data_IF_747706049274
#
_entry.id   IF_747706049274
#
_cell.length_a   1.000
_cell.length_b   1.000
_cell.length_c   1.000
_cell.angle_alpha   90.00
_cell.angle_beta   90.00
_cell.angle_gamma   90.00
#
_symmetry.space_group_name_H-M   'P 1'
#
loop_
_entity.id
_entity.type
_entity.pdbx_description
1 polymer ?
#
# COMPACT_ATOMS: atom_id res chain seq x y z
N UNK A 1 6.07 40.14 -52.66
CA UNK A 1 5.60 40.06 -51.37
C UNK A 1 6.31 38.47 -51.09
N UNK A 2 7.21 37.87 -50.00
CA UNK A 2 7.08 36.61 -49.89
C UNK A 2 6.85 36.51 -48.76
N UNK A 3 5.87 35.94 -48.22
CA UNK A 3 5.23 35.60 -46.90
C UNK A 3 6.13 34.10 -46.23
N UNK A 4 6.64 34.75 -45.53
CA UNK A 4 7.37 33.36 -44.82
C UNK A 4 6.29 32.61 -43.62
N UNK A 5 5.76 31.93 -44.25
CA UNK A 5 5.25 30.57 -42.83
C UNK A 5 6.34 30.46 -41.77
N UNK A 6 6.35 31.23 -40.80
CA UNK A 6 6.61 30.37 -39.32
C UNK A 6 5.83 30.01 -38.90
N UNK A 7 6.12 28.29 -39.11
CA UNK A 7 5.77 27.20 -38.32
C UNK A 7 6.45 27.42 -36.54
N UNK A 8 5.32 27.67 -35.71
CA UNK A 8 6.11 27.81 -34.51
C UNK A 8 5.96 26.26 -33.94
N UNK A 9 6.43 25.32 -33.60
CA UNK A 9 6.56 23.62 -33.39
C UNK A 9 6.35 24.22 -31.32
N UNK A 10 5.15 24.66 -30.83
CA UNK A 10 5.02 24.44 -29.76
C UNK A 10 5.31 23.15 -29.15
N UNK A 11 6.68 22.91 -28.58
CA UNK A 11 6.87 21.71 -27.77
C UNK A 11 6.22 21.84 -26.63
N UNK A 12 5.86 21.04 -26.33
CA UNK A 12 5.10 20.71 -24.83
C UNK A 12 6.21 20.75 -23.91
N UNK A 13 6.20 21.76 -23.15
CA UNK A 13 6.81 21.72 -21.69
C UNK A 13 6.43 21.09 -20.82
N UNK A 14 7.34 20.21 -20.32
CA UNK A 14 7.20 19.48 -18.62
C UNK A 14 6.75 18.72 -18.46
N UNK A 15 6.75 17.16 -18.74
CA UNK A 15 6.76 15.99 -18.12
C UNK A 15 7.70 15.89 -17.00
N UNK A 16 7.25 15.72 -16.14
CA UNK A 16 8.27 15.47 -15.22
C UNK A 16 8.38 14.02 -15.17
N UNK A 17 9.35 13.55 -15.33
CA UNK A 17 9.73 12.20 -15.57
C UNK A 17 10.32 11.61 -14.29
N UNK A 18 10.03 10.83 -13.30
CA UNK A 18 10.00 10.10 -12.14
C UNK A 18 10.40 8.94 -12.26
N UNK A 19 11.89 9.23 -12.36
CA UNK A 19 12.61 7.24 -12.19
C UNK A 19 12.46 6.59 -10.97
N UNK A 20 11.23 5.68 -11.08
CA UNK A 20 11.26 4.81 -9.87
C UNK A 20 12.47 3.70 -9.69
N UNK A 21 13.08 3.62 -8.65
CA UNK A 21 13.95 2.80 -8.73
C UNK A 21 13.23 1.32 -7.75
N UNK A 22 13.88 0.02 -8.60
CA UNK A 22 13.12 -1.21 -8.01
C UNK A 22 13.82 -1.69 -7.09
N UNK A 23 13.86 -2.49 -5.63
CA UNK A 23 14.70 -3.39 -5.31
C UNK A 23 15.32 -4.21 -5.36
N UNK A 24 16.78 -4.95 -5.14
CA UNK A 24 16.86 -6.12 -5.84
C UNK A 24 15.82 -7.32 -5.40
N UNK A 25 16.29 -8.23 -6.87
CA UNK A 25 14.91 -9.47 -6.45
C UNK A 25 15.30 -10.52 -5.26
N UNK A 26 16.51 -10.08 -4.67
CA UNK A 26 17.08 -11.26 -3.62
C UNK A 26 16.39 -10.72 -2.35
N UNK A 27 15.70 -9.47 -2.63
CA UNK A 27 14.71 -8.79 -1.41
C UNK A 27 13.58 -9.68 -1.42
N UNK A 28 12.77 -10.45 -2.25
CA UNK A 28 11.88 -11.54 -2.09
C UNK A 28 11.49 -12.33 -1.32
N UNK A 29 13.15 -13.09 -1.11
CA UNK A 29 13.30 -14.16 -0.21
C UNK A 29 13.03 -13.87 0.76
N UNK A 30 13.12 -12.90 1.56
CA UNK A 30 12.70 -12.31 3.03
C UNK A 30 11.42 -11.70 3.18
N UNK A 31 9.93 -12.08 2.11
CA UNK A 31 9.00 -11.81 2.64
C UNK A 31 7.99 -13.01 1.84
N UNK A 32 6.86 -12.57 1.98
CA UNK A 32 5.97 -13.91 1.78
C UNK A 32 5.55 -13.73 0.14
N UNK A 33 5.22 -14.66 -0.77
CA UNK A 33 5.34 -15.97 -0.44
C UNK A 33 6.52 -16.52 -0.21
N UNK A 34 7.54 -16.31 -0.73
CA UNK A 34 8.75 -17.12 -0.63
C UNK A 34 9.48 -17.09 0.87
N UNK A 35 8.98 -16.70 1.57
CA UNK A 35 9.02 -16.48 3.34
C UNK A 35 8.18 -17.07 4.39
N UNK A 36 7.81 -17.79 4.87
CA UNK A 36 6.81 -17.90 6.08
C UNK A 36 6.36 -16.52 6.55
N UNK A 37 8.00 -15.75 6.88
CA UNK A 37 7.73 -15.23 7.69
C UNK A 37 8.31 -13.49 6.90
N UNK A 38 8.01 -12.11 7.20
CA UNK A 38 8.39 -10.81 6.93
C UNK A 38 9.74 -10.50 7.18
N UNK A 39 10.57 -11.58 7.23
CA UNK A 39 12.26 -11.08 8.15
C UNK A 39 12.53 -10.64 7.92
N UNK A 40 12.79 -9.85 6.53
CA UNK A 40 13.34 -8.41 5.96
C UNK A 40 12.62 -7.42 7.22
N UNK A 41 11.29 -7.17 7.01
CA UNK A 41 10.19 -6.09 7.83
C UNK A 41 10.80 -6.34 9.13
N UNK A 42 10.95 -7.32 10.01
CA UNK A 42 11.40 -7.62 11.37
C UNK A 42 13.14 -7.27 11.69
N UNK A 43 13.67 -7.42 10.41
CA UNK A 43 15.09 -6.54 10.60
C UNK A 43 15.02 -5.18 10.41
N UNK A 44 14.35 -4.49 9.62
CA UNK A 44 13.98 -3.30 10.03
C UNK A 44 13.61 -2.34 10.93
N UNK A 45 12.30 -3.05 11.41
CA UNK A 45 11.70 -2.84 13.36
C UNK A 45 13.17 -3.18 14.37
N UNK A 46 14.26 -4.18 14.14
CA UNK A 46 14.90 -4.25 15.04
C UNK A 46 15.87 -3.07 15.19
N UNK A 47 16.66 -2.56 13.73
CA UNK A 47 17.54 -1.53 13.58
C UNK A 47 16.33 -0.38 14.01
N UNK A 48 15.54 -0.01 13.74
CA UNK A 48 15.16 1.26 14.09
C UNK A 48 14.68 1.11 15.82
N UNK A 49 14.65 0.56 16.43
CA UNK A 49 14.74 -0.06 17.64
C UNK A 49 15.95 0.34 18.71
N UNK A 50 16.71 -0.68 18.19
CA UNK A 50 18.32 -0.58 18.19
C UNK A 50 18.86 1.05 18.25
N UNK A 51 18.51 1.37 16.96
CA UNK A 51 19.01 3.07 17.04
C UNK A 51 18.55 3.68 17.63
N UNK A 52 17.24 3.98 18.35
CA UNK A 52 16.67 4.30 19.23
C UNK A 52 17.29 4.01 20.60
N UNK A 53 17.31 3.12 21.05
CA UNK A 53 17.55 2.78 22.19
C UNK A 53 19.10 2.87 22.07
N UNK A 54 20.07 2.86 21.08
CA UNK A 54 21.89 3.63 21.68
C UNK A 54 21.51 5.20 22.21
N UNK A 55 20.46 5.91 21.45
CA UNK A 55 19.91 7.47 21.52
C UNK A 55 20.18 7.49 23.25
N UNK A 56 19.26 6.89 23.09
CA UNK A 56 17.84 7.12 24.81
C UNK A 56 18.95 6.83 25.90
N UNK A 57 20.03 5.20 25.73
CA UNK A 57 20.95 4.74 26.78
C UNK A 57 22.26 6.11 26.87
N UNK A 58 22.59 6.28 25.81
CA UNK A 58 23.41 7.33 25.88
C UNK A 58 23.32 8.49 25.98
N UNK A 59 21.78 8.95 25.94
CA UNK A 59 21.75 10.10 26.74
C UNK A 59 20.88 10.68 28.17
N UNK A 60 20.82 9.47 28.46
CA UNK A 60 20.50 8.60 30.26
C UNK A 60 21.85 8.48 30.53
N UNK A 61 22.75 8.03 30.25
CA UNK A 61 23.78 7.80 30.75
C UNK A 61 24.34 6.50 31.26
N UNK A 62 23.30 5.40 30.61
CA UNK A 62 23.11 4.55 30.84
C UNK A 62 24.34 3.27 29.98
N UNK A 63 25.62 3.11 30.64
CA UNK A 63 26.52 2.76 29.67
C UNK A 63 26.66 1.44 29.09
N UNK A 64 26.16 0.71 29.83
CA UNK A 64 25.88 -0.88 29.60
C UNK A 64 24.86 -1.25 28.78
N UNK A 65 23.53 -0.69 29.27
CA UNK A 65 22.78 -0.67 27.96
C UNK A 65 22.70 -0.44 26.75
N UNK A 66 23.24 1.34 26.62
CA UNK A 66 23.68 1.96 25.43
C UNK A 66 25.04 0.76 25.01
N UNK A 67 25.81 -0.02 25.22
CA UNK A 67 26.91 -0.42 24.85
C UNK A 67 26.13 -1.73 24.23
N UNK A 68 25.25 -2.80 24.60
CA UNK A 68 24.77 -3.88 24.47
C UNK A 68 23.57 -3.54 23.37
N UNK A 69 22.47 -2.64 23.27
CA UNK A 69 22.16 -2.04 22.08
C UNK A 69 22.99 -1.87 20.56
N UNK A 70 24.11 -0.77 21.12
CA UNK A 70 25.50 -0.73 19.74
C UNK A 70 25.76 -1.93 19.08
N UNK A 71 25.70 -3.29 20.05
CA UNK A 71 25.99 -4.24 19.57
C UNK A 71 25.16 -5.15 18.89
N UNK A 72 24.07 -5.06 19.27
CA UNK A 72 22.94 -5.32 18.94
C UNK A 72 22.59 -4.84 17.49
N UNK A 73 22.67 -3.33 17.42
CA UNK A 73 22.00 -2.79 15.90
C UNK A 73 23.64 -2.88 15.21
N UNK A 74 24.80 -3.15 15.78
CA UNK A 74 25.79 -4.18 14.66
C UNK A 74 25.61 -5.02 14.00
N UNK A 75 24.73 -5.95 14.91
CA UNK A 75 24.45 -7.22 14.35
C UNK A 75 23.20 -7.39 13.29
N UNK A 76 21.99 -7.02 13.93
CA UNK A 76 21.30 -6.73 12.47
C UNK A 76 21.50 -5.97 11.41
N UNK A 77 22.83 -4.46 11.59
CA UNK A 77 22.85 -3.47 10.25
C UNK A 77 24.22 -5.00 9.37
N UNK A 78 24.54 -5.92 10.06
CA UNK A 78 25.34 -6.46 9.35
C UNK A 78 24.12 -7.68 8.63
N UNK A 79 23.72 -7.88 8.66
CA UNK A 79 22.50 -8.59 7.97
C UNK A 79 21.82 -7.94 6.67
N UNK A 80 21.63 -7.16 6.87
CA UNK A 80 21.12 -6.14 5.53
C UNK A 80 22.40 -6.69 4.20
N UNK A 81 23.67 -6.75 4.06
CA UNK A 81 24.50 -7.20 2.87
C UNK A 81 24.38 -8.68 2.96
N UNK A 82 23.66 -9.62 4.10
CA UNK A 82 23.69 -10.57 3.83
C UNK A 82 22.31 -11.60 2.92
N UNK A 83 21.58 -10.54 3.56
CA UNK A 83 20.28 -10.58 2.92
C UNK A 83 20.08 -10.21 1.65
N UNK A 84 20.43 -9.28 1.10
CA UNK A 84 20.38 -8.26 0.13
C UNK A 84 22.05 -8.09 -0.20
N UNK A 85 22.37 -9.01 -0.97
CA UNK A 85 24.17 -8.73 -1.29
C UNK A 85 24.03 -7.57 -2.29
N UNK A 86 23.72 -7.49 -2.65
CA UNK A 86 23.13 -6.01 -3.92
C UNK A 86 23.32 -4.90 -3.13
N UNK A 87 22.81 -4.38 -1.90
CA UNK A 87 23.35 -3.55 -1.10
C UNK A 87 24.34 -3.83 -0.26
N UNK A 88 25.40 -4.35 -0.36
CA UNK A 88 26.78 -3.98 0.32
C UNK A 88 27.27 -2.87 0.11
N UNK A 89 27.33 -2.20 -1.21
CA UNK A 89 27.62 -0.75 -1.67
C UNK A 89 27.01 0.07 -1.05
N UNK A 90 25.60 -0.36 -0.22
CA UNK A 90 24.76 0.81 0.55
C UNK A 90 24.80 1.62 1.66
N UNK A 91 25.55 0.01 2.18
CA UNK A 91 25.75 0.05 3.76
C UNK A 91 27.00 0.60 3.90
N UNK A 92 27.30 1.52 5.45
CA UNK A 92 28.43 1.90 5.60
C UNK A 92 29.11 1.35 6.96
N UNK A 93 29.63 -0.35 6.82
CA UNK A 93 29.86 -1.36 8.09
C UNK A 93 31.19 0.04 8.97
N UNK A 94 32.33 0.62 8.33
CA UNK A 94 32.97 1.58 8.86
C UNK A 94 32.09 2.57 9.84
N UNK A 95 31.04 3.33 9.29
CA UNK A 95 30.27 3.82 10.58
C UNK A 95 29.53 2.97 11.75
N UNK A 96 29.22 2.35 11.23
CA UNK A 96 28.36 1.13 12.24
C UNK A 96 30.00 0.71 13.38
N UNK A 97 31.23 0.54 12.98
CA UNK A 97 32.10 0.10 14.04
C UNK A 97 32.87 1.32 14.50
N UNK A 98 32.80 2.63 13.79
CA UNK A 98 32.89 4.13 14.70
C UNK A 98 31.49 4.31 15.77
N UNK A 99 30.40 3.92 15.70
CA UNK A 99 29.29 3.98 16.56
C UNK A 99 29.66 2.84 17.45
N UNK A 100 29.98 2.13 17.60
CA UNK A 100 30.22 0.90 18.88
C UNK A 100 31.38 1.39 19.55
N UNK A 101 32.51 1.82 18.78
CA UNK A 101 33.85 2.61 19.64
C UNK A 101 33.19 3.24 20.22
N UNK A 102 32.60 4.16 19.92
CA UNK A 102 32.35 5.69 20.52
C UNK A 102 31.44 5.39 21.51
N UNK A 103 30.45 4.46 21.65
CA UNK A 103 29.25 4.41 22.59
C UNK A 103 30.10 3.26 23.58
N UNK A 104 31.38 2.48 23.53
CA UNK A 104 32.34 1.77 24.09
C UNK A 104 33.21 3.07 25.02
N UNK A 105 33.37 4.26 24.42
CA UNK A 105 34.27 5.02 25.06
C UNK A 105 33.64 5.97 25.96
N UNK A 106 32.14 5.84 25.57
CA UNK A 106 31.22 7.32 25.98
C UNK A 106 31.14 8.48 26.23
N UNK A 107 31.43 8.11 24.44
CA UNK A 107 32.33 9.67 23.70
C UNK A 107 31.04 10.00 22.97
N UNK A 108 30.06 11.16 23.57
CA UNK A 108 28.41 10.84 23.74
C UNK A 108 28.42 12.06 21.97
N UNK A 109 29.75 12.88 21.88
CA UNK A 109 29.43 13.60 20.54
C UNK A 109 29.62 12.96 19.19
N UNK A 110 30.30 11.95 19.40
CA UNK A 110 31.00 10.72 18.09
C UNK A 110 29.88 9.88 17.93
N UNK A 111 29.27 9.29 18.80
CA UNK A 111 28.19 8.50 19.29
C UNK A 111 26.49 9.06 18.21
N UNK A 112 26.35 10.26 19.16
CA UNK A 112 25.20 10.75 17.95
C UNK A 112 25.78 11.80 16.98
N UNK A 113 27.13 11.41 16.38
CA UNK A 113 27.62 11.93 14.85
C UNK A 113 27.41 10.46 13.78
N UNK A 114 27.87 9.56 14.20
CA UNK A 114 27.59 8.17 13.75
C UNK A 114 26.20 8.06 13.77
N UNK A 115 25.42 8.00 14.69
CA UNK A 115 24.09 7.72 14.42
C UNK A 115 23.36 8.77 13.31
N UNK A 116 23.68 9.45 13.07
CA UNK A 116 23.44 10.83 12.41
C UNK A 116 23.53 10.42 10.92
N UNK A 117 24.93 9.99 11.12
CA UNK A 117 25.13 9.35 9.31
C UNK A 117 24.80 7.87 9.07
N UNK A 118 24.34 7.17 9.90
CA UNK A 118 23.67 6.04 9.57
C UNK A 118 21.82 6.64 9.24
N UNK A 119 21.04 7.37 10.05
CA UNK A 119 20.08 7.89 9.57
C UNK A 119 20.62 8.26 8.38
N UNK A 120 21.41 9.06 7.69
CA UNK A 120 21.55 9.55 6.40
C UNK A 120 21.21 8.46 4.95
N UNK A 121 22.22 7.08 5.73
CA UNK A 121 22.65 6.07 4.80
C UNK A 121 20.39 5.70 4.78
N UNK A 122 20.34 4.90 5.95
CA UNK A 122 19.39 4.52 5.87
C UNK A 122 17.74 5.15 4.91
N UNK A 123 17.92 6.43 5.41
CA UNK A 123 16.84 7.42 4.45
C UNK A 123 17.19 7.03 3.20
N UNK A 124 18.65 6.82 3.08
CA UNK A 124 18.55 7.32 1.09
C UNK A 124 18.04 5.92 0.55
N UNK A 125 18.69 4.98 1.32
CA UNK A 125 17.46 3.28 0.86
C UNK A 125 16.30 3.55 0.86
N UNK A 126 15.87 4.23 1.86
CA UNK A 126 14.30 4.14 1.76
C UNK A 126 14.07 5.20 0.78
N UNK A 127 14.18 5.86 0.62
CA UNK A 127 13.80 7.08 -0.71
C UNK A 127 14.23 6.15 -1.78
N UNK A 128 14.80 5.46 -2.27
CA UNK A 128 14.99 4.95 -3.42
C UNK A 128 14.01 3.69 -3.64
N UNK A 129 14.07 2.65 -2.90
CA UNK A 129 13.45 1.40 -2.27
C UNK A 129 12.29 1.20 -1.39
N UNK A 130 11.99 1.82 -0.46
CA UNK A 130 10.82 1.45 0.32
C UNK A 130 9.53 1.03 -0.15
N UNK A 131 8.91 3.16 -1.33
CA UNK A 131 7.73 2.63 -1.59
C UNK A 131 7.69 1.38 -2.86
N UNK A 132 8.22 0.69 -3.49
CA UNK A 132 8.34 -0.06 -4.48
C UNK A 132 8.49 -1.30 -3.92
N UNK A 133 9.75 -1.78 -3.16
CA UNK A 133 9.49 -2.74 -2.15
C UNK A 133 7.81 -3.36 -1.22
N UNK A 134 7.58 -1.98 -0.97
CA UNK A 134 5.94 -2.13 -0.40
C UNK A 134 5.15 -2.49 -1.64
N UNK A 135 5.22 -1.95 -2.61
CA UNK A 135 4.28 -2.62 -3.86
C UNK A 135 4.14 -3.84 -3.91
N UNK A 136 5.66 -4.02 -4.49
CA UNK A 136 5.73 -5.44 -4.64
C UNK A 136 5.56 -6.89 -3.67
N UNK A 137 5.94 -6.52 -2.46
CA UNK A 137 6.42 -7.59 -1.23
C UNK A 137 4.79 -6.96 -0.06
N UNK A 138 4.37 -6.35 -0.21
CA UNK A 138 3.50 -6.07 1.21
C UNK A 138 1.80 -5.66 0.55
N UNK A 139 1.72 -5.54 -0.52
CA UNK A 139 0.78 -5.78 -1.16
C UNK A 139 0.50 -7.23 -2.11
N UNK A 140 -0.99 -7.65 -1.82
CA UNK A 140 -1.26 -9.20 -2.42
C UNK A 140 -1.56 -8.87 -3.99
N UNK A 141 -1.53 -9.97 -4.64
CA UNK A 141 -1.38 -10.55 -6.20
C UNK A 141 -2.96 -10.80 -5.83
N UNK A 142 -3.87 -9.46 -6.67
CA UNK A 142 -5.10 -9.79 -6.85
C UNK A 142 -5.84 -10.72 -7.73
N UNK A 143 -4.81 -11.13 -8.27
CA UNK A 143 -5.06 -11.93 -9.92
C UNK A 143 -4.99 -13.17 -8.93
N UNK A 144 -4.88 -13.77 -7.67
CA UNK A 144 -5.32 -14.80 -6.95
C UNK A 144 -6.22 -14.61 -6.57
N UNK A 145 -6.60 -13.87 -6.06
CA UNK A 145 -8.34 -14.25 -5.28
C UNK A 145 -9.74 -14.44 -6.06
N UNK A 146 -9.94 -15.24 -5.31
CA UNK A 146 -11.35 -16.06 -6.17
C UNK A 146 -12.08 -15.20 -4.86
N UNK A 147 -13.26 -15.25 -6.12
CA UNK A 147 -15.03 -14.52 -5.71
C UNK A 147 -15.51 -15.66 -6.18
N UNK A 148 -16.63 -15.75 -5.20
CA UNK A 148 -17.80 -16.42 -5.63
C UNK A 148 -18.98 -16.08 -7.00
N UNK A 149 -18.80 -17.14 -7.57
CA UNK A 149 -19.78 -16.35 -9.14
C UNK A 149 -21.21 -16.38 -8.48
N UNK A 150 -21.97 -17.01 -7.83
CA UNK A 150 -23.24 -16.62 -7.15
C UNK A 150 -23.84 -17.78 -8.20
N UNK A 151 -23.42 -18.67 -8.97
CA UNK A 151 -24.13 -19.56 -9.54
C UNK A 151 -23.26 -21.48 -9.52
N UNK A 152 -22.45 -21.24 -8.21
CA UNK A 152 -21.88 -22.40 -7.67
C UNK A 152 -19.77 -22.48 -8.36
N UNK A 153 -19.84 -21.74 -9.04
CA UNK A 153 -18.47 -21.49 -9.49
C UNK A 153 -17.49 -20.71 -8.71
N UNK A 154 -16.74 -19.93 -9.33
CA UNK A 154 -15.72 -18.79 -8.80
C UNK A 154 -15.25 -17.79 -10.35
N UNK A 155 -14.80 -16.68 -9.63
CA UNK A 155 -14.49 -15.90 -10.91
C UNK A 155 -13.14 -15.41 -10.12
N UNK A 156 -12.56 -14.33 -10.94
CA UNK A 156 -11.13 -13.75 -10.15
C UNK A 156 -11.68 -12.43 -9.68
N UNK A 157 -10.97 -11.66 -8.62
CA UNK A 157 -11.61 -10.24 -8.17
C UNK A 157 -11.29 -9.55 -9.59
N UNK A 158 -10.54 -9.12 -9.98
CA UNK A 158 -10.64 -8.38 -11.67
C UNK A 158 -11.80 -8.38 -12.29
N UNK A 159 -12.08 -9.34 -12.32
CA UNK A 159 -13.58 -9.96 -13.40
C UNK A 159 -15.03 -9.05 -12.23
N UNK A 160 -14.62 -9.88 -10.91
CA UNK A 160 -15.98 -9.67 -10.02
C UNK A 160 -15.49 -8.18 -9.83
N UNK A 161 -14.69 -7.18 -9.82
CA UNK A 161 -14.71 -6.08 -9.82
C UNK A 161 -15.12 -5.13 -11.11
N UNK A 162 -15.07 -5.66 -12.29
CA UNK A 162 -15.71 -5.07 -13.64
C UNK A 162 -17.02 -5.51 -13.50
N UNK A 163 -17.84 -6.78 -13.05
CA UNK A 163 -19.11 -6.88 -12.91
C UNK A 163 -19.75 -5.58 -11.90
N UNK A 164 -19.49 -5.49 -10.85
CA UNK A 164 -19.37 -4.21 -9.85
C UNK A 164 -19.52 -3.08 -10.40
N UNK A 165 -18.58 -2.41 -11.11
CA UNK A 165 -18.47 -1.11 -11.69
C UNK A 165 -19.66 -1.09 -12.98
N UNK A 166 -19.55 -2.48 -13.94
CA UNK A 166 -20.85 -2.32 -14.98
C UNK A 166 -22.69 -2.62 -14.27
N UNK A 167 -22.64 -2.83 -13.00
CA UNK A 167 -23.71 -2.74 -11.62
C UNK A 167 -23.96 -1.71 -11.75
N UNK A 168 -23.11 -0.59 -11.30
CA UNK A 168 -23.52 0.42 -10.83
C UNK A 168 -23.52 1.65 -11.47
N UNK A 169 -22.75 1.44 -12.79
CA UNK A 169 -23.02 1.97 -14.06
C UNK A 169 -24.70 1.79 -14.94
N UNK A 170 -24.97 0.95 -14.62
CA UNK A 170 -26.09 0.05 -14.86
C UNK A 170 -27.46 1.25 -14.14
N UNK A 171 -27.35 1.26 -12.75
CA UNK A 171 -28.26 2.16 -11.58
C UNK A 171 -27.74 3.60 -12.49
N UNK A 172 -26.58 4.23 -12.84
CA UNK A 172 -26.80 5.56 -13.10
C UNK A 172 -26.92 5.54 -14.36
N UNK A 173 -27.19 5.09 -15.31
CA UNK A 173 -28.20 4.86 -16.52
C UNK A 173 -29.21 5.17 -16.10
N UNK A 174 -29.66 4.06 -16.01
CA UNK A 174 -31.37 3.70 -15.79
C UNK A 174 -31.63 4.82 -14.72
N UNK A 175 -31.08 5.54 -13.82
CA UNK A 175 -31.77 6.39 -13.36
C UNK A 175 -31.93 7.97 -14.27
N UNK A 176 -30.72 8.16 -14.71
CA UNK A 176 -30.88 8.97 -15.87
C UNK A 176 -31.31 9.42 -17.03
N UNK A 177 -31.94 8.16 -17.73
CA UNK A 177 -32.78 7.74 -18.14
C UNK A 177 -34.20 7.52 -18.23
N UNK A 178 -34.30 7.77 -16.98
CA UNK A 178 -35.75 7.38 -15.78
C UNK A 178 -36.69 6.12 -15.80
N UNK A 179 -35.67 5.34 -15.87
CA UNK A 179 -35.89 3.41 -15.64
C UNK A 179 -36.13 3.36 -14.29
N UNK A 180 -36.74 3.60 -13.56
CA UNK A 180 -36.25 3.04 -12.22
C UNK A 180 -36.68 1.56 -11.84
N UNK A 181 -37.83 1.01 -12.02
CA UNK A 181 -37.23 -0.62 -12.56
C UNK A 181 -36.27 -1.31 -12.93
N UNK A 182 -35.47 -0.30 -13.86
CA UNK A 182 -34.32 -1.01 -14.06
C UNK A 182 -32.83 -1.04 -12.83
N UNK A 183 -33.15 0.61 -12.50
CA UNK A 183 -32.72 0.85 -11.35
C UNK A 183 -32.30 0.03 -10.13
N UNK A 184 -33.62 -0.46 -10.00
CA UNK A 184 -34.23 -1.16 -8.93
C UNK A 184 -33.27 -2.42 -8.96
N UNK A 185 -33.28 -2.77 -10.30
CA UNK A 185 -32.69 -4.66 -10.86
C UNK A 185 -31.31 -4.63 -10.37
N UNK A 186 -31.11 -3.43 -10.94
CA UNK A 186 -29.66 -3.14 -11.17
C UNK A 186 -28.82 -2.62 -9.61
N UNK A 187 -29.81 -2.49 -8.71
CA UNK A 187 -29.53 -2.42 -7.06
C UNK A 187 -28.96 -3.52 -7.05
N UNK A 188 -30.17 -4.33 -6.88
CA UNK A 188 -30.23 -5.86 -7.08
C UNK A 188 -29.21 -6.82 -6.99
N UNK A 189 -28.81 -6.48 -8.43
CA UNK A 189 -27.47 -7.19 -8.95
C UNK A 189 -26.38 -6.67 -8.02
N UNK A 190 -26.25 -5.55 -7.85
CA UNK A 190 -25.23 -4.89 -7.66
C UNK A 190 -24.85 -4.98 -5.90
N UNK A 191 -25.99 -5.46 -4.72
CA UNK A 191 -26.29 -6.29 -3.72
C UNK A 191 -25.30 -7.34 -3.57
N UNK A 192 -25.84 -8.18 -4.51
CA UNK A 192 -25.31 -9.46 -4.47
C UNK A 192 -24.12 -9.99 -4.55
N UNK A 193 -23.27 -8.93 -5.86
CA UNK A 193 -22.57 -8.67 -6.04
C UNK A 193 -21.24 -8.40 -4.94
N UNK A 194 -21.54 -7.53 -4.11
CA UNK A 194 -20.59 -7.08 -2.99
C UNK A 194 -20.52 -7.57 -1.67
N UNK A 195 -22.59 -8.42 -1.55
CA UNK A 195 -21.94 -9.46 -0.45
C UNK A 195 -21.31 -10.91 -0.85
N UNK A 196 -21.23 -11.57 -2.20
CA UNK A 196 -20.14 -12.12 -2.89
C UNK A 196 -18.21 -11.46 -2.62
N UNK A 197 -18.51 -10.41 -3.03
CA UNK A 197 -16.60 -9.94 -2.81
C UNK A 197 -16.68 -9.54 -1.20
N UNK A 198 -17.27 -9.35 -0.45
CA UNK A 198 -17.25 -9.23 0.63
C UNK A 198 -16.62 -10.52 1.41
N UNK A 199 -17.01 -11.58 0.99
CA UNK A 199 -16.37 -12.99 1.22
C UNK A 199 -14.88 -13.36 0.88
N UNK A 200 -14.58 -12.44 -0.20
CA UNK A 200 -12.89 -12.84 -0.50
C UNK A 200 -12.15 -11.99 0.26
N UNK A 201 -12.46 -11.30 1.53
CA UNK A 201 -11.64 -10.92 2.19
C UNK A 201 -11.10 -11.37 3.12
N UNK A 202 -11.68 -12.78 3.32
CA UNK A 202 -10.91 -13.90 4.28
C UNK A 202 -9.39 -14.48 3.32
N UNK A 203 -9.40 -14.18 2.31
CA UNK A 203 -8.18 -14.34 1.23
C UNK A 203 -6.94 -13.53 1.70
N UNK A 204 -6.94 -12.91 2.63
CA UNK A 204 -5.97 -11.59 2.77
C UNK A 204 -6.23 -11.08 4.51
N UNK A 205 -6.97 -11.55 4.44
CA UNK A 205 -7.23 -11.25 6.46
C UNK A 205 -7.68 -12.42 7.30
N UNK A 206 -6.85 -12.48 8.51
CA UNK A 206 -7.17 -13.66 9.47
C UNK A 206 -8.61 -12.93 9.95
N UNK A 207 -8.84 -11.73 9.96
CA UNK A 207 -10.00 -11.28 11.28
C UNK A 207 -11.50 -10.60 10.29
N UNK A 208 -11.98 -10.33 10.98
CA UNK A 208 -13.44 -9.90 10.10
C UNK A 208 -13.37 -8.27 10.31
N UNK A 209 -12.27 -7.68 10.92
CA UNK A 209 -12.62 -6.23 11.59
C UNK A 209 -12.37 -5.26 10.00
N UNK A 210 -11.50 -5.98 9.26
CA UNK A 210 -11.19 -4.90 7.86
C UNK A 210 -12.55 -4.85 7.00
N UNK A 211 -13.06 -6.29 6.83
CA UNK A 211 -14.82 -6.86 6.28
C UNK A 211 -15.78 -5.60 6.98
N UNK A 212 -15.80 -5.85 8.14
CA UNK A 212 -16.89 -4.87 9.06
C UNK A 212 -16.83 -3.23 8.42
N UNK A 213 -15.70 -2.89 8.58
CA UNK A 213 -15.44 -1.62 8.71
C UNK A 213 -15.65 -0.93 7.31
N UNK A 214 -16.06 -1.73 6.76
CA UNK A 214 -16.03 -1.46 5.20
C UNK A 214 -17.51 -1.82 5.09
N UNK A 215 -17.87 -2.99 5.25
CA UNK A 215 -19.57 -3.48 4.76
C UNK A 215 -20.49 -3.17 5.20
N UNK A 216 -20.30 -2.91 7.35
CA UNK A 216 -21.28 -2.94 8.16
C UNK A 216 -22.33 -2.08 7.86
N UNK A 217 -22.34 -1.31 6.94
CA UNK A 217 -23.36 -0.39 7.03
C UNK A 217 -23.93 -0.53 5.10
N UNK A 218 -23.12 -1.32 4.78
CA UNK A 218 -23.76 -1.35 3.29
C UNK A 218 -25.15 -1.90 2.76
N UNK A 219 -25.73 -3.17 3.96
CA UNK A 219 -27.12 -3.79 3.11
C UNK A 219 -27.94 -2.47 3.69
N UNK A 220 -28.03 -1.81 4.45
CA UNK A 220 -29.01 -0.66 5.01
C UNK A 220 -29.05 0.42 3.97
N UNK A 221 -27.70 0.48 3.43
CA UNK A 221 -27.15 2.20 2.47
C UNK A 221 -28.03 1.22 1.36
N UNK A 222 -27.92 -0.09 0.97
CA UNK A 222 -28.42 -0.62 -0.26
C UNK A 222 -30.07 -0.62 -0.23
N UNK A 223 -30.58 -0.93 0.57
CA UNK A 223 -32.15 -1.01 1.13
C UNK A 223 -32.86 0.44 1.26
N UNK A 224 -31.86 0.98 1.86
CA UNK A 224 -32.33 2.53 1.54
C UNK A 224 -32.31 3.41 -0.21
N UNK A 225 -31.67 3.10 -0.71
CA UNK A 225 -31.16 3.22 -2.50
C UNK A 225 -32.37 2.30 -3.25
N UNK A 226 -32.73 1.26 -2.90
CA UNK A 226 -33.24 0.47 -3.48
C UNK A 226 -34.56 1.09 -3.10
N UNK A 227 -35.51 1.73 -2.02
CA UNK A 227 -36.71 2.37 -1.57
C UNK A 227 -36.64 3.52 -1.87
N UNK A 228 -35.79 3.95 -2.48
CA UNK A 228 -35.91 5.66 -2.82
C UNK A 228 -35.85 5.75 -4.67
N UNK A 229 -35.24 4.59 -4.77
CA UNK A 229 -35.58 4.27 -6.34
C UNK A 229 -37.10 4.10 -6.69
N UNK A 230 -37.81 3.83 -6.27
CA UNK A 230 -39.61 3.75 -5.96
C UNK A 230 -40.05 5.09 -6.52
N UNK A 231 -39.21 5.94 -5.73
CA UNK A 231 -40.06 7.29 -5.56
C UNK A 231 -39.28 8.24 -7.08
N UNK A 232 -39.67 9.86 -7.16
CA UNK A 232 -39.37 10.69 -7.98
C UNK A 232 -38.32 11.87 -7.42
N UNK A 233 -37.62 11.56 -6.12
CA UNK A 233 -36.85 11.88 -5.59
C UNK A 233 -35.43 12.23 -6.22
N UNK A 234 -35.14 12.80 -7.16
CA UNK A 234 -34.13 12.79 -7.74
C UNK A 234 -32.53 12.98 -6.43
N UNK A 235 -32.75 14.17 -5.54
CA UNK A 235 -31.65 14.53 -5.08
C UNK A 235 -31.77 13.80 -4.10
N UNK A 236 -32.61 12.63 -3.16
CA UNK A 236 -32.24 11.53 -2.43
C UNK A 236 -31.57 10.17 -3.09
N UNK A 237 -31.92 10.59 -4.39
CA UNK A 237 -31.35 8.92 -5.21
C UNK A 237 -30.08 9.53 -5.26
N UNK A 238 -29.36 10.76 -6.11
CA UNK A 238 -28.03 11.11 -5.91
C UNK A 238 -27.02 11.16 -4.62
N UNK A 239 -28.02 11.84 -3.56
CA UNK A 239 -27.43 11.46 -2.41
C UNK A 239 -26.84 9.48 -1.65
N UNK A 240 -28.09 8.94 -1.80
CA UNK A 240 -27.34 7.58 -1.33
C UNK A 240 -26.60 7.16 -2.31
N UNK A 241 -26.83 7.31 -4.09
CA UNK A 241 -25.70 6.76 -4.95
C UNK A 241 -24.10 7.51 -4.49
N UNK A 242 -24.18 8.64 -4.39
CA UNK A 242 -22.97 9.24 -4.08
C UNK A 242 -22.22 8.87 -2.05
N UNK A 243 -22.97 8.54 -1.42
CA UNK A 243 -22.66 7.93 -0.33
C UNK A 243 -22.06 6.25 -0.38
N UNK A 244 -23.05 6.15 -1.54
CA UNK A 244 -22.21 4.53 -1.72
C UNK A 244 -20.85 4.27 -2.10
N UNK A 245 -20.34 5.39 -3.02
CA UNK A 245 -19.36 6.10 -3.82
C UNK A 245 -18.43 6.02 -2.76
N UNK A 246 -18.57 6.89 -1.61
CA UNK A 246 -17.62 7.40 -0.53
C UNK A 246 -17.69 6.02 0.44
N UNK A 247 -18.48 5.79 1.06
CA UNK A 247 -18.44 5.18 2.48
C UNK A 247 -17.73 3.27 1.95
N UNK A 248 -18.79 2.56 0.09
CA UNK A 248 -18.06 1.13 0.43
C UNK A 248 -16.76 1.34 -0.87
N UNK A 249 -16.96 2.24 -2.11
CA UNK A 249 -15.88 2.14 -2.68
C UNK A 249 -14.71 2.74 -2.83
N UNK A 250 -15.03 3.72 -2.38
CA UNK A 250 -13.45 4.74 -1.92
C UNK A 250 -12.86 4.15 -1.05
N UNK A 251 -13.50 3.58 0.48
CA UNK A 251 -12.43 2.85 1.36
C UNK A 251 -11.92 1.25 0.68
N UNK A 252 -12.51 0.39 -0.02
CA UNK A 252 -11.67 -0.24 -0.53
C UNK A 252 -10.63 0.15 -1.54
N UNK A 253 -10.67 1.23 -2.17
CA UNK A 253 -9.84 1.58 -3.12
C UNK A 253 -8.65 2.36 -2.44
N UNK A 254 -8.77 3.25 -1.30
CA UNK A 254 -7.77 3.86 -0.55
C UNK A 254 -6.93 2.55 0.13
N UNK A 255 -7.30 1.24 0.08
CA UNK A 255 -6.49 0.56 0.77
C UNK A 255 -6.13 -0.72 -0.11
N UNK A 256 -6.70 -0.74 -1.33
CA UNK A 256 -6.22 -2.01 -1.94
C UNK A 256 -5.71 -1.37 -3.14
N UNK A 257 -6.09 -0.27 -4.27
CA UNK A 257 -5.86 0.18 -5.37
C UNK A 257 -4.69 0.75 -5.48
N UNK A 258 -4.43 0.99 -4.55
CA UNK A 258 -3.30 2.49 -4.46
C UNK A 258 -1.80 1.53 -5.20
N UNK A 259 -1.44 0.25 -4.07
CA UNK A 259 -0.45 -0.17 -3.56
C UNK A 259 -0.56 -1.29 -4.98
N UNK A 260 -1.79 -2.37 -5.10
CA UNK A 260 -2.14 -2.93 -5.95
C UNK A 260 -1.85 -2.26 -7.47
N UNK A 261 -2.29 -1.30 -7.79
CA UNK A 261 -2.38 -0.31 -9.28
C UNK A 261 -0.50 0.05 -9.79
N UNK A 262 0.25 -0.37 -8.30
CA UNK A 262 1.61 0.44 -8.60
C UNK A 262 2.33 -0.71 -8.69
N UNK A 263 1.94 -1.67 -7.78
CA UNK A 263 2.21 -2.93 -8.34
C UNK A 263 2.22 -3.67 -10.04
N UNK A 264 0.77 -3.68 -10.15
CA UNK A 264 0.51 -3.71 -11.47
C UNK A 264 1.57 -3.16 -12.53
N UNK A 265 2.15 -1.91 -12.47
CA UNK A 265 2.82 -0.90 -13.26
C UNK A 265 3.90 -1.67 -13.25
N UNK A 266 4.67 -1.55 -12.32
CA UNK A 266 6.14 -2.58 -11.99
C UNK A 266 6.01 -3.72 -12.36
N UNK A 267 5.18 -4.85 -12.63
CA UNK A 267 5.41 -5.96 -12.94
C UNK A 267 4.94 -6.32 -14.36
N UNK A 268 4.63 -5.29 -15.06
CA UNK A 268 4.16 -5.06 -16.60
C UNK A 268 5.30 -5.23 -17.75
#
# INVERSE_FOLDING_TARGET
>A
MVSFLIVATVSAAGAKEVVVRLPPESLANWYKPQNERQVWLHTMFGLREAMQAVEYYTDTGNRDRAIHWSERLHDLYTEIPRMVPEWQIEVEPETMERLVTAVRSADKTETEAALRRLDTTCDGCHSDFQATAAALYRSPDYGNVSVADGHGGETTYPEAMRQISRSLNDVKIALKDGFPRRAQAAVATLRSELDRLSGSCASCHRDSAPRERIFAHTPDLLDNLHTVLEGTDRSAQGRLLGELGVTVCARCHSVHRTLGDLRDEIER
#
